data_IF_332765122943
#
_entry.id   IF_332765122943
#
_cell.length_a   1.000
_cell.length_b   1.000
_cell.length_c   1.000
_cell.angle_alpha   90.00
_cell.angle_beta   90.00
_cell.angle_gamma   90.00
#
_symmetry.space_group_name_H-M   'P 1'
#
loop_
_entity.id
_entity.type
_entity.pdbx_description
1 polymer ?
#
# COMPACT_ATOMS: atom_id res chain seq x y z
N UNK A 1 -34.44 -1.91 -8.39
CA UNK A 1 -33.23 -3.03 -9.16
C UNK A 1 -32.09 -1.87 -8.10
N UNK A 2 -31.20 -2.92 -7.14
CA UNK A 2 -30.15 -2.72 -6.46
C UNK A 2 -29.10 -2.43 -7.53
N UNK A 3 -28.63 -1.13 -7.88
CA UNK A 3 -27.32 -1.02 -8.56
C UNK A 3 -26.02 -2.02 -7.84
N UNK A 4 -25.61 -3.07 -7.94
CA UNK A 4 -24.19 -4.02 -6.95
C UNK A 4 -23.12 -2.54 -7.37
N UNK A 5 -22.56 -2.25 -6.41
CA UNK A 5 -21.80 -1.29 -6.72
C UNK A 5 -20.47 -3.08 -6.77
N UNK A 6 -19.69 -2.48 -8.07
CA UNK A 6 -19.10 -2.59 -8.26
C UNK A 6 -17.75 -2.34 -7.90
N UNK A 7 -17.25 -4.18 -6.52
CA UNK A 7 -16.36 -3.79 -5.83
C UNK A 7 -15.39 -3.48 -6.61
N UNK A 8 -14.12 -2.36 -6.18
CA UNK A 8 -12.92 -1.78 -7.03
C UNK A 8 -11.76 -3.13 -7.06
N UNK A 9 -10.41 -2.99 -7.21
CA UNK A 9 -9.79 -3.76 -7.54
C UNK A 9 -8.84 -2.92 -6.25
N UNK A 10 -8.30 -3.56 -5.29
CA UNK A 10 -7.58 -3.59 -3.69
C UNK A 10 -8.90 -3.36 -2.68
N UNK A 11 -10.21 -3.28 -3.09
CA UNK A 11 -11.25 -3.51 -2.12
C UNK A 11 -11.35 -5.22 -1.71
N UNK A 12 -11.87 -5.51 -0.07
CA UNK A 12 -12.06 -6.46 0.37
C UNK A 12 -13.21 -7.17 -0.82
N UNK A 13 -13.14 -8.57 -1.12
CA UNK A 13 -14.47 -9.54 -2.16
C UNK A 13 -13.96 -8.93 -3.28
N UNK A 14 -13.08 -8.63 -3.74
CA UNK A 14 -12.63 -8.52 -5.48
C UNK A 14 -11.46 -9.73 -5.73
N UNK A 15 -11.33 -10.83 -6.90
CA UNK A 15 -10.99 -11.62 -6.61
C UNK A 15 -9.52 -11.84 -6.39
N UNK A 16 -9.24 -10.79 -7.47
CA UNK A 16 -7.80 -10.62 -7.05
C UNK A 16 -6.63 -10.32 -5.60
N UNK A 17 -7.77 -9.14 -4.89
CA UNK A 17 -7.17 -8.20 -3.60
C UNK A 17 -7.38 -9.78 -2.31
N UNK A 18 -8.50 -10.41 -2.53
CA UNK A 18 -8.16 -11.92 -1.84
C UNK A 18 -7.22 -13.03 -2.21
N UNK A 19 -6.88 -12.68 -3.44
CA UNK A 19 -6.27 -13.88 -3.52
C UNK A 19 -4.25 -13.29 -3.32
N UNK A 20 -4.42 -11.62 -3.30
CA UNK A 20 -2.51 -11.18 -3.20
C UNK A 20 -3.00 -11.27 -1.62
N UNK A 21 -4.06 -11.20 -0.45
CA UNK A 21 -3.64 -11.72 0.75
C UNK A 21 -3.80 -12.79 1.20
N UNK A 22 -4.38 -13.57 0.55
CA UNK A 22 -4.17 -14.96 0.57
C UNK A 22 -2.79 -15.36 0.09
N UNK A 23 -1.96 -15.05 -0.90
CA UNK A 23 -0.69 -15.00 -0.93
C UNK A 23 0.35 -14.36 -0.35
N UNK A 24 0.45 -13.65 -0.13
CA UNK A 24 1.01 -12.84 1.25
C UNK A 24 1.15 -13.31 2.28
N UNK A 25 -0.27 -13.88 3.01
CA UNK A 25 -0.28 -14.59 4.01
C UNK A 25 0.61 -16.04 4.25
N UNK A 26 0.28 -16.54 2.57
CA UNK A 26 1.51 -18.05 2.39
C UNK A 26 3.13 -17.50 2.27
N UNK A 27 3.56 -16.45 2.31
CA UNK A 27 4.88 -15.93 2.46
C UNK A 27 5.56 -16.28 3.54
N UNK A 28 4.95 -15.96 4.93
CA UNK A 28 5.00 -16.10 5.91
C UNK A 28 5.67 -18.06 5.87
N UNK A 29 5.33 -18.61 5.11
CA UNK A 29 5.79 -19.98 5.02
C UNK A 29 6.66 -20.30 4.37
N UNK A 30 6.90 -19.49 3.26
CA UNK A 30 7.50 -19.74 2.13
C UNK A 30 8.68 -18.78 2.33
N UNK A 31 9.31 -19.21 3.34
CA UNK A 31 10.39 -17.49 3.29
C UNK A 31 11.21 -17.76 2.29
N UNK A 32 11.57 -18.73 1.79
CA UNK A 32 12.57 -18.27 0.57
C UNK A 32 12.18 -17.23 -0.52
N UNK A 33 11.15 -17.53 -1.22
CA UNK A 33 10.22 -16.60 -2.22
C UNK A 33 9.94 -15.11 -1.51
N UNK A 34 9.90 -15.47 -0.74
CA UNK A 34 10.12 -13.62 0.34
C UNK A 34 11.26 -13.03 0.18
N UNK A 35 12.14 -14.01 0.08
CA UNK A 35 13.92 -13.50 0.56
C UNK A 35 14.10 -13.11 -1.00
N UNK A 36 13.68 -13.90 -1.75
CA UNK A 36 14.01 -13.96 -3.28
C UNK A 36 13.73 -12.33 -3.59
N UNK A 37 12.39 -12.42 -3.46
CA UNK A 37 11.64 -10.66 -3.77
C UNK A 37 12.31 -9.51 -2.87
N UNK A 38 12.74 -10.02 -1.84
CA UNK A 38 12.94 -8.98 -0.59
C UNK A 38 14.53 -8.20 -0.85
N UNK A 39 15.35 -9.28 -1.60
CA UNK A 39 16.72 -8.95 -2.23
C UNK A 39 16.52 -8.57 -3.48
N UNK A 40 15.72 -8.03 -4.37
CA UNK A 40 15.76 -7.90 -5.44
C UNK A 40 15.86 -6.21 -5.27
N UNK A 41 16.83 -5.60 -6.26
CA UNK A 41 17.63 -3.86 -6.05
C UNK A 41 16.37 -2.86 -6.90
N UNK A 42 15.73 -3.97 -7.87
CA UNK A 42 14.88 -2.57 -8.79
C UNK A 42 13.59 -3.81 -9.52
N UNK A 43 13.02 -3.15 -10.05
CA UNK A 43 11.71 -3.83 -10.54
C UNK A 43 11.94 -4.94 -11.66
N UNK A 44 13.23 -4.61 -12.21
CA UNK A 44 13.54 -5.46 -13.88
C UNK A 44 13.94 -6.80 -12.72
N UNK A 45 14.73 -6.88 -11.80
CA UNK A 45 14.86 -8.16 -10.98
C UNK A 45 13.71 -8.70 -10.24
N UNK A 46 13.10 -7.69 -10.02
CA UNK A 46 11.06 -8.58 -9.34
C UNK A 46 10.71 -9.17 -10.34
N UNK A 47 10.52 -8.70 -11.37
CA UNK A 47 10.14 -9.19 -12.90
C UNK A 47 10.57 -10.74 -13.61
N UNK A 48 11.94 -10.92 -13.03
CA UNK A 48 13.10 -12.21 -13.74
C UNK A 48 12.96 -12.91 -11.99
N UNK A 49 12.27 -12.79 -10.87
CA UNK A 49 12.09 -13.63 -9.96
C UNK A 49 11.27 -14.73 -10.46
N UNK A 50 11.60 -15.82 -9.22
CA UNK A 50 10.67 -17.00 -9.87
C UNK A 50 9.47 -16.90 -9.27
N UNK A 51 9.57 -16.26 -7.78
CA UNK A 51 8.33 -15.89 -6.64
C UNK A 51 7.36 -15.06 -7.54
N UNK A 52 7.88 -13.88 -8.27
CA UNK A 52 7.42 -12.99 -8.56
C UNK A 52 6.68 -13.53 -9.88
N UNK A 53 7.10 -14.24 -11.06
CA UNK A 53 6.57 -15.12 -11.66
C UNK A 53 5.27 -16.03 -11.83
N UNK A 54 5.37 -17.26 -10.83
CA UNK A 54 4.65 -17.71 -9.80
C UNK A 54 3.53 -16.87 -9.46
N UNK A 55 3.21 -16.10 -8.95
CA UNK A 55 2.34 -14.80 -8.49
C UNK A 55 1.70 -13.71 -9.15
N UNK A 56 2.40 -13.72 -10.51
CA UNK A 56 2.05 -12.79 -11.72
C UNK A 56 1.16 -13.61 -12.25
N UNK A 57 1.45 -14.79 -12.83
CA UNK A 57 0.34 -15.70 -14.06
C UNK A 57 -1.09 -15.82 -13.02
N UNK A 58 -0.80 -16.58 -11.34
CA UNK A 58 -2.28 -16.68 -10.79
C UNK A 58 -3.05 -15.33 -10.47
N UNK A 59 -2.39 -13.91 -9.99
CA UNK A 59 -2.89 -12.96 -9.59
C UNK A 59 -3.44 -12.38 -11.04
N UNK A 60 -2.95 -12.55 -12.49
CA UNK A 60 -3.46 -11.72 -13.79
C UNK A 60 -5.07 -12.94 -14.32
N UNK A 61 -4.91 -13.99 -13.63
CA UNK A 61 -6.42 -14.75 -14.13
C UNK A 61 -7.32 -13.80 -13.54
N UNK A 62 -7.15 -13.54 -12.31
CA UNK A 62 -8.31 -12.68 -10.92
C UNK A 62 -8.98 -11.13 -11.73
N UNK A 63 -7.84 -10.44 -12.63
CA UNK A 63 -8.16 -9.51 -13.62
C UNK A 63 -9.33 -9.39 -14.73
N UNK A 64 -10.10 -10.69 -15.41
CA UNK A 64 -10.43 -10.85 -15.82
C UNK A 64 -12.47 -10.60 -15.66
N UNK A 65 -12.75 -9.24 -16.21
CA UNK A 65 -13.98 -8.78 -16.59
C UNK A 65 -13.65 -7.85 -16.75
N UNK A 66 -14.06 -7.03 -17.97
CA UNK A 66 -13.59 -5.32 -17.87
C UNK A 66 -13.21 -4.47 -17.53
N UNK A 67 -12.14 -4.71 -17.09
CA UNK A 67 -11.05 -3.86 -16.44
C UNK A 67 -9.93 -3.87 -17.34
N UNK A 68 -8.86 -2.91 -17.22
CA UNK A 68 -7.54 -2.70 -17.78
C UNK A 68 -6.82 -3.68 -17.64
N UNK A 69 -6.04 -4.59 -18.14
CA UNK A 69 -5.24 -4.96 -17.66
C UNK A 69 -3.72 -4.82 -17.60
N UNK A 70 -3.70 -4.94 -15.66
CA UNK A 70 -1.70 -4.08 -15.81
C UNK A 70 -0.85 -4.63 -16.43
N UNK A 71 0.23 -3.30 -15.99
CA UNK A 71 1.33 -3.17 -16.68
C UNK A 71 2.08 -4.53 -15.66
N UNK A 72 3.36 -5.23 -16.79
CA UNK A 72 3.99 -5.92 -15.86
C UNK A 72 5.13 -5.17 -14.88
N UNK A 73 5.35 -3.91 -14.94
CA UNK A 73 5.53 -2.64 -14.45
C UNK A 73 4.89 -2.68 -12.88
N UNK A 74 3.47 -2.26 -12.83
CA UNK A 74 2.47 -2.31 -11.84
C UNK A 74 2.18 -3.66 -11.13
N UNK A 75 2.78 -4.35 -11.71
CA UNK A 75 2.72 -5.99 -10.89
C UNK A 75 3.74 -6.06 -10.13
N UNK A 76 5.08 -5.59 -10.75
CA UNK A 76 5.96 -5.82 -9.96
C UNK A 76 5.71 -5.32 -8.60
N UNK A 77 5.60 -4.16 -8.76
CA UNK A 77 5.85 -2.88 -7.38
C UNK A 77 4.53 -3.60 -6.24
N UNK A 78 3.72 -3.42 -6.81
CA UNK A 78 2.29 -4.43 -5.84
C UNK A 78 2.82 -5.72 -5.52
N UNK A 79 3.82 -6.95 -5.96
CA UNK A 79 4.26 -7.94 -5.97
C UNK A 79 5.52 -7.84 -4.64
N UNK A 80 6.26 -6.70 -5.43
CA UNK A 80 7.52 -6.36 -4.56
C UNK A 80 7.18 -5.91 -3.37
N UNK A 81 6.40 -5.03 -3.53
CA UNK A 81 5.88 -4.13 -1.96
C UNK A 81 5.40 -5.13 -0.86
N UNK A 82 4.52 -5.75 -1.19
CA UNK A 82 3.47 -7.04 -0.62
C UNK A 82 4.88 -7.84 0.35
N UNK A 83 5.74 -8.52 -0.32
CA UNK A 83 6.69 -8.85 0.40
C UNK A 83 7.61 -8.65 1.56
N UNK A 84 7.61 -6.91 1.63
CA UNK A 84 7.88 -6.33 2.58
C UNK A 84 7.44 -6.14 3.78
N UNK A 85 5.78 -6.16 3.74
CA UNK A 85 5.22 -6.39 4.48
C UNK A 85 5.05 -7.45 5.49
N UNK A 86 5.11 -7.40 7.03
CA UNK A 86 5.22 -8.37 7.97
C UNK A 86 3.79 -8.24 8.88
N UNK A 87 3.04 -7.66 8.76
CA UNK A 87 1.47 -7.51 9.47
C UNK A 87 0.87 -6.82 8.71
N UNK A 88 -0.46 -6.98 8.31
CA UNK A 88 -1.58 -6.23 7.72
C UNK A 88 -2.23 -5.74 8.86
N UNK A 89 -2.25 -4.72 8.85
CA UNK A 89 -2.80 -3.47 9.95
C UNK A 89 -4.15 -2.90 9.05
N UNK A 90 -5.13 -3.28 9.64
CA UNK A 90 -6.65 -3.22 9.08
C UNK A 90 -7.66 -2.61 10.17
N UNK A 91 -6.60 -2.54 11.88
CA UNK A 91 -7.64 -1.95 12.88
C UNK A 91 -7.40 -0.48 12.51
N UNK A 92 -8.76 0.34 11.91
CA UNK A 92 -9.10 2.06 12.16
C UNK A 92 -9.48 2.02 13.32
N UNK A 93 -9.04 2.48 14.35
CA UNK A 93 -9.78 3.33 15.47
C UNK A 93 -9.59 4.68 15.41
N UNK A 94 -10.82 5.30 14.85
CA UNK A 94 -11.59 6.36 15.05
C UNK A 94 -12.85 6.24 14.66
N UNK A 95 -13.22 6.72 16.43
CA UNK A 95 -14.81 6.52 16.40
C UNK A 95 -15.54 7.14 15.60
N UNK A 96 -14.94 8.33 15.09
CA UNK A 96 -15.90 9.08 14.42
C UNK A 96 -15.62 8.87 12.65
N UNK A 97 -16.56 8.39 12.19
CA UNK A 97 -17.35 8.69 10.58
C UNK A 97 -17.68 6.79 9.76
N UNK A 98 -18.83 6.82 9.53
CA UNK A 98 -19.36 6.21 8.52
C UNK A 98 -18.11 5.79 7.60
N UNK A 99 -17.42 4.19 7.14
CA UNK A 99 -16.80 4.47 5.67
C UNK A 99 -15.81 5.05 5.29
N UNK A 100 -15.23 5.84 6.29
CA UNK A 100 -13.51 6.38 5.66
C UNK A 100 -12.20 5.20 6.07
N UNK A 101 -12.75 3.93 4.99
CA UNK A 101 -11.80 3.24 5.45
C UNK A 101 -10.71 3.49 4.31
N UNK A 102 -10.62 3.86 3.43
CA UNK A 102 -9.36 4.36 1.95
C UNK A 102 -8.55 5.74 2.54
N UNK A 103 -7.56 4.92 2.14
CA UNK A 103 -6.52 5.61 2.41
C UNK A 103 -5.78 5.74 3.79
N UNK A 104 -5.71 4.49 4.26
CA UNK A 104 -5.25 4.90 6.03
C UNK A 104 -4.49 4.92 5.83
N UNK A 105 -3.32 4.54 4.85
CA UNK A 105 -1.84 4.35 4.78
C UNK A 105 -1.46 5.86 5.03
N UNK A 106 -1.78 6.77 4.46
CA UNK A 106 -1.75 8.23 4.82
C UNK A 106 -1.70 8.52 6.30
N UNK A 107 -3.18 8.00 7.20
CA UNK A 107 -3.22 7.85 8.52
C UNK A 107 -1.80 7.19 8.95
N UNK A 108 -1.31 6.11 8.61
CA UNK A 108 -0.40 5.73 9.35
C UNK A 108 1.25 6.38 9.29
N UNK A 109 1.34 6.85 8.12
CA UNK A 109 2.56 7.85 7.79
C UNK A 109 2.51 9.31 8.77
N UNK A 110 1.48 9.61 8.98
CA UNK A 110 0.63 10.98 9.80
C UNK A 110 0.84 10.63 11.72
N UNK A 111 0.48 9.48 11.77
CA UNK A 111 0.37 8.93 13.00
C UNK A 111 2.12 9.62 13.74
N UNK A 112 2.10 10.02 15.13
CA UNK A 112 2.90 9.52 15.80
C UNK A 112 3.70 8.68 16.00
N UNK A 113 5.19 8.76 16.23
CA UNK A 113 6.40 7.50 16.63
C UNK A 113 6.02 7.34 17.89
N UNK A 114 5.12 7.79 19.04
CA UNK A 114 5.49 7.46 19.68
C UNK A 114 3.51 8.06 20.64
N UNK A 115 3.71 8.00 21.87
CA UNK A 115 2.43 8.21 22.93
C UNK A 115 2.25 9.65 23.22
N UNK A 116 3.87 10.26 23.06
CA UNK A 116 3.92 11.61 23.33
C UNK A 116 2.99 12.60 22.63
N UNK A 117 2.48 13.94 23.33
CA UNK A 117 1.76 14.48 22.69
C UNK A 117 2.88 15.77 21.75
N UNK A 118 3.59 15.83 21.64
CA UNK A 118 4.21 16.08 20.96
C UNK A 118 5.69 15.71 19.65
N UNK A 119 5.64 14.10 19.44
CA UNK A 119 6.41 13.47 18.79
C UNK A 119 5.86 13.87 17.70
N UNK A 120 6.87 13.70 16.82
CA UNK A 120 7.23 13.96 15.14
C UNK A 120 6.27 12.60 14.12
N UNK A 121 5.43 13.12 13.41
CA UNK A 121 4.84 12.03 12.72
C UNK A 121 5.74 10.88 12.59
N UNK A 122 5.70 9.76 12.15
CA UNK A 122 6.02 8.40 11.55
C UNK A 122 7.01 9.01 10.09
N UNK A 123 6.64 9.77 9.23
CA UNK A 123 6.74 10.33 8.09
C UNK A 123 6.71 11.56 8.04
N UNK A 124 7.75 12.34 8.45
CA UNK A 124 8.15 13.81 8.17
C UNK A 124 7.38 14.48 7.34
N UNK A 125 6.21 15.67 7.29
CA UNK A 125 6.00 16.58 6.18
C UNK A 125 7.01 16.87 4.62
N UNK A 126 8.08 16.81 5.00
CA UNK A 126 9.32 17.12 4.53
C UNK A 126 9.40 15.87 3.08
N UNK A 127 9.22 15.01 4.20
CA UNK A 127 9.45 13.61 3.15
C UNK A 127 8.02 13.21 2.97
N UNK A 128 7.10 13.22 3.23
CA UNK A 128 5.72 13.22 2.36
C UNK A 128 5.33 14.24 1.52
N UNK A 129 6.21 15.18 1.59
CA UNK A 129 6.19 16.22 0.12
C UNK A 129 7.10 15.62 -1.29
N UNK A 130 8.30 15.29 -0.85
CA UNK A 130 8.74 14.30 -1.52
C UNK A 130 8.30 13.15 -2.20
N UNK A 131 7.70 12.24 -1.43
CA UNK A 131 6.88 11.29 -2.01
C UNK A 131 5.68 11.71 -3.09
N UNK A 132 4.77 12.82 -2.71
CA UNK A 132 4.37 13.26 -3.88
C UNK A 132 4.65 13.42 -5.11
N UNK A 133 5.76 14.37 -4.84
CA UNK A 133 6.61 14.21 -6.16
C UNK A 133 7.31 13.73 -7.38
N UNK A 134 7.24 12.40 -6.53
CA UNK A 134 7.75 11.08 -7.17
C UNK A 134 6.75 10.64 -8.38
N UNK A 135 7.09 10.80 -10.01
CA UNK A 135 6.90 10.57 -11.02
C UNK A 135 7.13 8.65 -11.56
N UNK A 136 8.48 8.74 -11.18
CA UNK A 136 9.57 7.43 -11.33
C UNK A 136 8.82 6.07 -10.61
N UNK A 137 8.50 5.17 -11.49
CA UNK A 137 7.73 4.04 -10.83
C UNK A 137 8.96 3.67 -9.78
N UNK A 138 10.52 3.64 -10.38
CA UNK A 138 10.91 2.59 -10.20
C UNK A 138 11.68 3.62 -8.36
N UNK A 139 11.62 4.65 -8.67
CA UNK A 139 11.74 5.64 -7.49
C UNK A 139 10.72 5.42 -6.39
N UNK A 140 9.45 5.37 -7.03
CA UNK A 140 8.22 5.22 -6.04
C UNK A 140 8.49 4.22 -5.33
N UNK A 141 8.82 2.91 -6.17
CA UNK A 141 8.96 1.50 -4.79
C UNK A 141 9.56 1.66 -3.88
N UNK A 142 11.20 2.30 -4.33
CA UNK A 142 12.11 2.24 -3.97
C UNK A 142 11.42 3.40 -2.39
N UNK A 143 10.98 4.10 -2.38
CA UNK A 143 10.38 4.74 -1.48
C UNK A 143 9.74 4.10 -0.50
N UNK A 144 8.84 3.77 -1.56
CA UNK A 144 7.41 2.82 -0.51
C UNK A 144 7.88 1.61 0.57
N UNK A 145 8.94 1.08 0.01
CA UNK A 145 9.87 0.13 0.76
C UNK A 145 10.24 0.97 2.11
N UNK A 146 10.99 2.14 1.94
CA UNK A 146 11.83 2.95 3.20
C UNK A 146 10.66 3.64 3.66
N UNK A 147 9.12 3.80 3.34
CA UNK A 147 7.64 4.10 3.98
C UNK A 147 7.60 2.57 5.46
N UNK A 148 7.70 1.25 4.20
CA UNK A 148 7.15 0.56 4.90
C UNK A 148 7.61 0.03 6.37
N UNK A 149 9.12 0.27 6.08
CA UNK A 149 10.10 0.20 6.87
C UNK A 149 9.80 1.10 8.37
N UNK A 150 9.98 2.37 8.09
CA UNK A 150 9.50 3.28 8.82
C UNK A 150 8.23 3.44 9.56
N UNK A 151 7.22 1.82 9.23
CA UNK A 151 6.35 2.01 10.22
C UNK A 151 6.14 0.72 10.11
N UNK A 152 7.70 -0.11 11.03
CA UNK A 152 7.57 -1.53 11.39
C UNK A 152 7.34 -2.73 10.72
N UNK A 153 7.01 -2.18 9.32
CA UNK A 153 6.28 -3.26 8.48
C UNK A 153 5.24 -3.55 8.49
N UNK A 154 4.54 -2.94 9.78
CA UNK A 154 3.22 -2.94 9.79
C UNK A 154 2.39 -1.80 9.12
N UNK A 155 1.47 -2.35 8.03
CA UNK A 155 0.93 -1.26 7.14
C UNK A 155 -0.30 -1.66 6.68
N UNK A 156 -1.53 -1.16 6.41
CA UNK A 156 -2.56 -1.77 5.31
C UNK A 156 -2.20 -2.24 4.14
N UNK A 157 -2.02 -3.26 3.62
CA UNK A 157 -1.37 -3.73 3.09
C UNK A 157 -2.67 -3.73 1.60
N UNK A 158 -3.54 -3.66 1.35
CA UNK A 158 -4.49 -3.37 0.30
C UNK A 158 -4.56 -2.08 -0.13
N UNK A 159 -4.72 -1.12 1.08
CA UNK A 159 -4.45 0.38 0.55
C UNK A 159 -3.10 0.79 0.24
N UNK A 160 -1.76 0.02 1.12
CA UNK A 160 -0.51 0.62 0.19
C UNK A 160 -0.68 0.12 -1.59
N UNK A 161 -0.85 -0.92 -1.54
CA UNK A 161 -1.07 -1.94 -3.31
C UNK A 161 -1.74 -0.43 -3.96
N UNK A 162 -2.72 -0.54 -3.33
CA UNK A 162 -3.81 0.58 -4.22
C UNK A 162 -3.27 1.83 -4.58
N UNK A 163 -2.71 2.25 -3.85
CA UNK A 163 -1.74 3.87 -3.35
C UNK A 163 -1.03 3.63 -4.73
N UNK A 164 0.11 2.69 -4.52
CA UNK A 164 1.30 2.66 -5.66
C UNK A 164 1.08 1.79 -6.61
N UNK A 165 -0.35 0.77 -7.30
CA UNK A 165 -1.27 0.96 -8.32
C UNK A 165 -1.58 2.28 -9.83
N UNK A 166 -2.16 2.82 -8.70
CA UNK A 166 -2.72 4.11 -9.41
C UNK A 166 -2.34 5.22 -8.79
N UNK A 167 -1.14 5.40 -8.69
CA UNK A 167 0.06 6.62 -8.16
C UNK A 167 -0.33 7.64 -9.75
N UNK A 168 -0.69 8.49 -9.35
CA UNK A 168 -0.48 9.78 -9.95
C UNK A 168 -1.96 10.37 -9.87
N UNK A 169 -3.38 9.97 -10.51
CA UNK A 169 -4.53 10.03 -10.48
C UNK A 169 -5.42 11.02 -9.55
N UNK A 170 -5.11 10.30 -8.94
CA UNK A 170 -6.37 10.38 -7.65
C UNK A 170 -5.75 9.58 -6.26
N UNK A 171 -5.07 9.15 -6.45
CA UNK A 171 -4.32 8.62 -5.55
C UNK A 171 -3.40 9.55 -4.74
N UNK A 172 -2.44 10.54 -5.59
CA UNK A 172 -1.55 11.66 -4.99
C UNK A 172 -2.45 12.98 -4.17
N UNK A 173 -3.85 13.30 -4.74
CA UNK A 173 -4.46 13.82 -3.97
C UNK A 173 -5.32 13.51 -2.57
N UNK A 174 -5.74 12.10 -2.86
CA UNK A 174 -6.55 11.41 -1.62
C UNK A 174 -5.41 11.38 -0.85
N UNK A 175 -4.12 10.76 -1.10
CA UNK A 175 -3.24 10.50 -0.09
C UNK A 175 -2.76 11.78 0.49
N UNK A 176 -2.48 13.04 0.21
CA UNK A 176 -2.26 14.59 0.54
C UNK A 176 -3.37 14.77 1.31
N UNK A 177 -4.73 14.59 1.19
CA UNK A 177 -6.34 14.88 1.99
C UNK A 177 -6.03 14.44 3.33
N UNK A 178 -5.75 12.97 3.35
CA UNK A 178 -5.87 11.69 4.23
C UNK A 178 -4.59 12.18 5.46
N UNK A 179 -3.48 12.41 4.68
CA UNK A 179 -2.30 12.87 5.60
C UNK A 179 -2.37 13.99 6.04
N UNK A 180 -2.97 15.23 5.59
CA UNK A 180 -2.82 16.39 6.38
C UNK A 180 -3.99 16.42 7.21
N UNK A 181 -4.88 15.76 6.79
CA UNK A 181 -6.31 15.67 8.15
C UNK A 181 -6.09 15.12 9.37
N UNK A 182 -4.62 13.91 9.28
CA UNK A 182 -4.36 12.98 10.58
C UNK A 182 -3.61 14.10 11.23
N UNK A 183 -2.55 14.70 10.23
CA UNK A 183 -1.40 15.73 10.75
C UNK A 183 -1.48 17.22 11.48
N UNK A 184 -3.13 17.76 11.05
CA UNK A 184 -4.27 18.69 11.49
C UNK A 184 -4.38 18.64 12.69
N UNK A 185 -5.18 17.77 12.69
CA UNK A 185 -6.19 17.11 13.98
C UNK A 185 -5.09 17.01 15.19
N UNK A 186 -3.75 16.70 15.05
CA UNK A 186 -3.15 16.93 16.24
C UNK A 186 -2.76 18.22 16.24
N UNK A 187 -2.90 19.39 15.62
CA UNK A 187 -2.56 20.76 15.79
C UNK A 187 -4.02 21.20 16.80
N UNK A 188 -5.01 20.94 16.66
CA UNK A 188 -6.21 21.14 17.43
C UNK A 188 -6.31 20.60 18.41
N UNK A 189 -5.72 19.34 19.08
CA UNK A 189 -5.95 18.71 20.06
C UNK A 189 -5.06 19.30 21.22
N UNK A 190 -4.27 20.66 20.76
CA UNK A 190 -3.03 20.87 21.53
C UNK A 190 -3.47 22.27 22.07
N UNK A 191 -4.29 22.93 22.29
CA UNK A 191 -4.80 24.19 22.32
C UNK A 191 -5.78 24.41 23.07
#
# INVERSE_FOLDING_TARGET
>A
MTELKKVQFFEEGHPASDYILEWWGDLKQNKGNRAELRRCKNLKEIQLASAYQRCYWQLIEHFTQGQQVPSREQMAIIIGLAAHIEENDTKYKDSDSNNEKEYYFAYQMAAPKGKEKNTPPKLSELRFRRLLKIKDREKLFRFLIQVIRLLDKKVNLLDLLSIAYYWGDKAKPNLAYKYYKKANLKLSEGG
#
